data_IF_189102627811
#
_entry.id   IF_189102627811
#
_cell.length_a   1.000
_cell.length_b   1.000
_cell.length_c   1.000
_cell.angle_alpha   90.00
_cell.angle_beta   90.00
_cell.angle_gamma   90.00
#
_symmetry.space_group_name_H-M   'P 1'
#
loop_
_entity.id
_entity.type
_entity.pdbx_description
1 polymer ?
#
# COMPACT_ATOMS: atom_id res chain seq x y z
N UNK A 1 -4.38 -0.06 -9.97
CA UNK A 1 -3.09 -0.11 -9.20
C UNK A 1 -1.95 -1.26 -9.45
N UNK A 2 -2.37 -1.24 -10.74
CA UNK A 2 -1.02 -2.25 -11.42
C UNK A 2 -0.65 -1.26 -12.55
N UNK A 3 -0.66 0.36 -12.64
CA UNK A 3 0.06 0.82 -13.87
C UNK A 3 0.02 2.23 -13.05
N UNK A 4 1.75 2.71 -12.95
CA UNK A 4 1.55 3.85 -12.16
C UNK A 4 1.87 5.33 -13.06
N UNK A 5 1.54 5.40 -14.43
CA UNK A 5 0.66 6.28 -14.78
C UNK A 5 -0.31 6.28 -14.08
N UNK A 6 -1.51 5.58 -13.90
CA UNK A 6 -2.74 5.17 -13.84
C UNK A 6 -2.96 6.29 -12.43
N UNK A 7 -2.16 5.60 -11.54
CA UNK A 7 -1.64 6.03 -10.10
C UNK A 7 -1.66 7.66 -10.30
N UNK A 8 -0.19 7.97 -11.00
CA UNK A 8 -0.43 9.23 -10.60
C UNK A 8 -1.29 10.48 -11.33
N UNK A 9 -2.15 9.86 -12.61
CA UNK A 9 -2.85 10.08 -12.87
C UNK A 9 -4.62 10.69 -11.81
N UNK A 10 -4.38 9.39 -11.02
CA UNK A 10 -5.36 9.35 -10.31
C UNK A 10 -4.76 10.65 -8.95
N UNK A 11 -3.76 10.55 -8.74
CA UNK A 11 -3.22 12.14 -7.89
C UNK A 11 -3.55 12.77 -8.58
N UNK A 12 -3.40 13.59 -9.41
CA UNK A 12 -3.80 14.53 -10.12
C UNK A 12 -4.65 14.99 -10.61
N UNK A 13 -5.94 14.10 -10.86
CA UNK A 13 -6.95 14.56 -10.35
C UNK A 13 -7.10 14.71 -9.28
N UNK A 14 -6.91 13.92 -8.28
CA UNK A 14 -7.72 14.42 -6.57
C UNK A 14 -6.90 15.40 -6.24
N UNK A 15 -6.37 16.20 -6.56
CA UNK A 15 -5.25 17.65 -6.43
C UNK A 15 -6.41 18.77 -6.94
N UNK A 16 -6.64 18.29 -8.48
CA UNK A 16 -7.38 19.37 -9.28
C UNK A 16 -8.80 19.34 -9.36
N UNK A 17 -9.66 18.07 -9.01
CA UNK A 17 -11.16 18.39 -8.96
C UNK A 17 -11.59 18.09 -7.59
N UNK A 18 -10.52 17.99 -6.83
CA UNK A 18 -11.33 17.98 -5.14
C UNK A 18 -10.66 18.45 -4.13
N UNK A 19 -11.74 19.63 -3.66
CA UNK A 19 -11.59 20.64 -2.23
C UNK A 19 -11.25 20.54 -1.69
N UNK A 20 -11.72 19.22 -1.03
CA UNK A 20 -11.10 18.95 0.37
C UNK A 20 -11.60 17.52 0.58
N UNK A 21 -10.64 16.77 1.56
CA UNK A 21 -10.31 15.58 1.95
C UNK A 21 -10.36 15.29 3.51
N UNK A 22 -10.78 15.04 4.25
CA UNK A 22 -10.39 14.97 5.48
C UNK A 22 -10.30 13.31 5.46
N UNK A 23 -10.47 12.19 5.00
CA UNK A 23 -10.15 10.85 4.95
C UNK A 23 -9.78 10.31 3.65
N UNK A 24 -8.43 9.21 4.26
CA UNK A 24 -8.48 8.64 2.61
C UNK A 24 -7.99 7.18 3.07
N UNK A 25 -8.85 5.80 2.27
CA UNK A 25 -8.45 5.05 2.84
C UNK A 25 -8.11 4.12 1.49
N UNK A 26 -6.77 3.30 1.84
CA UNK A 26 -6.14 2.52 0.62
C UNK A 26 -6.42 1.16 1.17
N UNK A 27 -7.26 0.44 0.27
CA UNK A 27 -8.20 -0.64 0.50
C UNK A 27 -7.90 -1.80 -0.11
N UNK A 28 -7.35 -1.19 -1.61
CA UNK A 28 -6.96 -1.86 -2.61
C UNK A 28 -5.99 -3.15 -2.51
N UNK A 29 -6.65 -4.61 -2.09
CA UNK A 29 -5.54 -5.76 -2.01
C UNK A 29 -5.92 -6.68 -2.69
N UNK A 30 -5.25 -8.10 -3.20
CA UNK A 30 -5.20 -9.00 -3.89
C UNK A 30 -4.54 -10.40 -3.27
N UNK A 31 -5.25 -11.50 -3.34
CA UNK A 31 -4.63 -12.79 -3.44
C UNK A 31 -4.67 -13.38 -4.36
N UNK A 32 -3.91 -13.34 -5.83
CA UNK A 32 -3.77 -14.15 -6.65
C UNK A 32 -4.40 -15.83 -6.11
N UNK A 33 -4.73 -16.84 -7.11
CA UNK A 33 -4.27 -18.03 -6.87
C UNK A 33 -3.10 -18.60 -7.96
N UNK A 34 -2.76 -18.13 -8.67
CA UNK A 34 -1.51 -18.28 -9.35
C UNK A 34 -0.11 -16.86 -9.83
N UNK A 35 0.84 -17.21 -9.58
CA UNK A 35 1.55 -16.90 -10.05
C UNK A 35 1.52 -15.71 -10.96
N UNK A 36 1.33 -14.21 -11.06
CA UNK A 36 1.21 -13.18 -12.42
C UNK A 36 2.28 -11.89 -12.01
N UNK A 37 3.12 -11.44 -13.17
CA UNK A 37 3.53 -10.65 -13.22
C UNK A 37 2.93 -9.18 -14.27
N UNK A 38 3.03 -8.42 -14.21
CA UNK A 38 2.40 -7.15 -14.48
C UNK A 38 3.12 -6.88 -15.64
N UNK A 39 3.04 -7.13 -16.78
CA UNK A 39 3.90 -6.96 -17.87
C UNK A 39 4.61 -5.06 -17.74
N UNK A 40 4.25 -4.19 -17.53
CA UNK A 40 4.40 -2.94 -17.65
C UNK A 40 5.52 -3.05 -17.02
N UNK A 41 5.34 -3.75 -15.12
CA UNK A 41 6.43 -3.09 -14.17
C UNK A 41 7.69 -4.21 -13.70
N UNK A 42 6.92 -5.49 -14.22
CA UNK A 42 7.96 -6.55 -14.19
C UNK A 42 7.47 -7.00 -12.70
N UNK A 43 7.21 -6.95 -12.02
CA UNK A 43 7.06 -6.68 -10.68
C UNK A 43 5.65 -7.59 -10.77
N UNK A 44 5.66 -8.69 -10.22
CA UNK A 44 4.76 -9.89 -9.12
C UNK A 44 3.06 -8.68 -9.34
N UNK A 45 2.23 -9.82 -9.63
CA UNK A 45 0.98 -8.32 -9.32
C UNK A 45 0.61 -8.35 -8.31
N UNK A 46 0.33 -8.94 -7.00
CA UNK A 46 -0.42 -9.12 -5.74
C UNK A 46 0.85 -7.96 -4.70
N UNK A 47 2.18 -8.21 -5.17
CA UNK A 47 2.89 -6.93 -4.02
C UNK A 47 3.07 -6.00 -5.37
N UNK A 48 2.81 -5.67 -6.09
CA UNK A 48 2.56 -4.76 -7.52
C UNK A 48 1.24 -3.90 -6.44
N UNK A 49 0.10 -4.58 -6.39
CA UNK A 49 -1.00 -3.85 -5.78
C UNK A 49 -0.86 -3.26 -4.65
N UNK A 50 -0.77 -5.08 -3.56
CA UNK A 50 -0.76 -4.28 -2.21
C UNK A 50 0.10 -3.90 -1.60
N UNK A 51 1.47 -3.56 -2.14
CA UNK A 51 2.50 -3.27 -1.62
C UNK A 51 2.88 -1.78 -2.32
N UNK A 52 3.59 -2.42 -3.63
CA UNK A 52 4.55 -0.78 -4.40
C UNK A 52 3.04 0.11 -5.24
N UNK A 53 1.81 -0.40 -5.79
CA UNK A 53 1.20 0.72 -6.16
C UNK A 53 0.63 1.77 -4.64
N UNK A 54 0.51 0.87 -3.69
CA UNK A 54 0.12 1.44 -2.43
C UNK A 54 0.55 2.17 -1.90
N UNK A 55 1.90 2.08 -1.75
CA UNK A 55 2.86 3.15 -0.73
C UNK A 55 3.16 4.10 -2.28
N UNK A 56 3.21 3.41 -3.26
CA UNK A 56 3.43 4.77 -4.41
C UNK A 56 2.42 5.80 -4.19
N UNK A 57 1.11 5.33 -4.31
CA UNK A 57 -0.48 6.62 -4.13
C UNK A 57 -0.23 7.05 -3.09
N UNK A 58 0.34 6.39 -1.83
CA UNK A 58 -0.02 7.12 -0.18
C UNK A 58 1.17 8.25 -0.41
N UNK A 59 2.06 8.22 -0.92
CA UNK A 59 3.15 9.47 -1.05
C UNK A 59 2.70 10.27 -1.94
N UNK A 60 2.32 9.98 -3.29
CA UNK A 60 1.98 10.93 -4.14
C UNK A 60 0.88 11.86 -3.28
N UNK A 61 -0.25 11.07 -2.08
CA UNK A 61 -1.22 11.93 -1.72
C UNK A 61 -1.17 13.03 -0.52
N UNK A 62 0.34 12.51 0.09
CA UNK A 62 0.57 13.14 1.23
C UNK A 62 0.42 14.94 1.48
N UNK A 63 1.12 15.05 0.51
CA UNK A 63 1.46 16.80 -0.07
C UNK A 63 -0.01 17.48 -0.48
N UNK A 64 -0.61 16.34 -1.12
CA UNK A 64 -2.69 16.86 -1.55
C UNK A 64 -3.62 17.30 0.22
N UNK A 65 -3.15 16.07 0.88
CA UNK A 65 -3.77 16.10 2.00
C UNK A 65 -3.53 17.13 3.18
N UNK A 66 -2.08 17.12 3.09
CA UNK A 66 -1.71 18.61 4.28
C UNK A 66 -2.37 19.98 3.84
N UNK A 67 -2.36 19.91 2.39
CA UNK A 67 -2.94 21.22 1.72
C UNK A 67 -4.40 21.27 1.84
N UNK A 68 -5.42 19.97 1.21
CA UNK A 68 -6.65 19.69 1.48
C UNK A 68 -7.46 19.52 2.79
N UNK A 69 -6.41 19.72 3.74
CA UNK A 69 -7.24 19.15 5.40
C UNK A 69 -8.87 19.49 5.66
N UNK A 70 -9.30 18.83 6.78
CA UNK A 70 -10.23 20.21 7.46
C UNK A 70 -10.36 21.60 7.66
N UNK A 71 -11.42 21.99 7.63
CA UNK A 71 -11.40 23.65 7.63
C UNK A 71 -11.15 24.07 9.24
N UNK A 72 -11.54 23.08 9.99
CA UNK A 72 -11.36 23.01 11.43
C UNK A 72 -10.05 22.82 12.13
N UNK A 73 -9.31 23.18 11.06
CA UNK A 73 -7.65 22.94 11.29
C UNK A 73 -7.03 21.32 11.54
N UNK A 74 -8.17 20.44 11.65
CA UNK A 74 -7.95 18.93 11.71
C UNK A 74 -6.73 18.51 10.72
N UNK A 75 -5.52 17.41 11.06
CA UNK A 75 -4.98 16.78 10.24
C UNK A 75 -6.30 15.99 9.22
N UNK A 76 -5.71 15.95 7.91
CA UNK A 76 -6.63 14.83 7.26
C UNK A 76 -5.94 13.16 7.65
N UNK A 77 -6.82 11.94 7.13
CA UNK A 77 -6.15 10.98 7.91
C UNK A 77 -5.85 9.73 6.68
N UNK A 78 -5.14 9.37 6.54
CA UNK A 78 -4.67 8.69 5.42
C UNK A 78 -4.27 7.12 6.11
N UNK A 79 -5.25 6.23 5.71
CA UNK A 79 -5.72 4.86 6.51
C UNK A 79 -4.93 3.55 5.28
N UNK A 80 -3.84 2.92 5.70
CA UNK A 80 -3.82 1.91 4.70
C UNK A 80 -4.45 0.75 5.47
N UNK A 81 -5.23 -0.23 4.48
CA UNK A 81 -5.41 -1.51 4.73
C UNK A 81 -4.15 -2.60 5.40
N UNK A 82 -4.38 -3.35 6.26
CA UNK A 82 -3.42 -4.06 6.64
C UNK A 82 -3.86 -5.02 7.04
N UNK A 83 -3.33 -5.75 7.52
CA UNK A 83 -3.81 -7.44 8.41
C UNK A 83 -2.83 -7.87 9.27
N UNK A 84 -3.71 -8.31 10.73
CA UNK A 84 -2.77 -9.26 11.15
C UNK A 84 -1.59 -10.20 10.94
N UNK A 85 -2.19 -10.55 9.83
CA UNK A 85 -1.14 -11.52 9.25
C UNK A 85 0.05 -11.25 8.85
N UNK A 86 0.52 -9.46 8.89
CA UNK A 86 2.06 -9.37 9.18
C UNK A 86 2.81 -10.29 10.25
N UNK A 87 2.08 -10.21 11.06
CA UNK A 87 2.57 -11.26 12.53
C UNK A 87 3.09 -12.53 11.84
N UNK A 88 2.51 -13.14 11.11
CA UNK A 88 3.04 -14.54 10.66
C UNK A 88 3.61 -14.84 9.38
N UNK A 89 4.63 -13.36 8.79
CA UNK A 89 5.42 -13.39 7.68
C UNK A 89 7.08 -13.97 8.35
N UNK A 90 7.13 -15.24 7.58
CA UNK A 90 8.69 -16.17 7.75
C UNK A 90 9.93 -14.65 7.07
N UNK A 91 9.38 -14.13 6.27
CA UNK A 91 10.15 -13.40 4.98
C UNK A 91 11.34 -14.01 4.75
N UNK A 92 11.15 -15.02 3.90
CA UNK A 92 12.45 -15.93 3.87
C UNK A 92 13.26 -14.98 3.27
N UNK A 93 13.02 -14.44 2.27
CA UNK A 93 13.83 -13.35 1.41
C UNK A 93 14.66 -12.28 1.71
N UNK A 94 14.10 -12.05 3.19
CA UNK A 94 14.50 -10.66 3.66
C UNK A 94 16.19 -10.25 3.68
N UNK A 95 16.74 -11.14 3.20
CA UNK A 95 18.46 -10.75 2.85
C UNK A 95 18.76 -10.93 1.53
N UNK A 96 17.84 -10.58 0.51
CA UNK A 96 18.22 -10.49 -0.71
C UNK A 96 18.28 -8.90 -1.43
N UNK A 97 19.38 -9.57 -2.52
CA UNK A 97 19.54 -8.13 -2.98
C UNK A 97 19.85 -8.05 -4.18
N UNK A 98 19.19 -7.41 -4.70
CA UNK A 98 18.03 -6.62 -4.90
C UNK A 98 16.31 -6.97 -3.95
N UNK A 99 16.04 -6.41 -3.06
CA UNK A 99 14.97 -7.39 -2.09
C UNK A 99 13.79 -7.46 -3.33
N UNK A 100 13.47 -6.36 -3.63
CA UNK A 100 11.98 -6.27 -4.30
C UNK A 100 11.91 -7.25 -5.40
N UNK A 101 13.24 -7.37 -6.20
CA UNK A 101 13.29 -8.67 -7.59
C UNK A 101 12.66 -9.52 -7.29
N UNK A 102 13.58 -9.83 -5.65
CA UNK A 102 13.44 -11.57 -5.59
C UNK A 102 11.91 -12.04 -5.21
N UNK A 103 10.77 -11.56 -5.57
CA UNK A 103 9.66 -11.27 -5.31
C UNK A 103 9.10 -11.55 -6.56
N UNK A 104 10.11 -11.26 -7.72
CA UNK A 104 9.04 -11.58 -9.11
C UNK A 104 9.41 -13.01 -9.47
N UNK A 105 10.34 -13.88 -8.85
CA UNK A 105 10.88 -15.70 -9.26
C UNK A 105 9.38 -16.07 -9.11
N UNK A 106 8.96 -16.81 -10.14
CA UNK A 106 8.11 -18.28 -9.74
C UNK A 106 8.15 -19.04 -9.01
N UNK A 107 9.59 -19.45 -9.13
CA UNK A 107 10.30 -20.10 -8.61
C UNK A 107 10.28 -20.49 -6.80
N UNK A 108 10.19 -19.19 -6.51
CA UNK A 108 10.30 -19.02 -4.93
C UNK A 108 9.26 -18.32 -4.57
N UNK A 109 8.18 -18.30 -5.52
CA UNK A 109 6.40 -17.52 -5.01
C UNK A 109 6.06 -19.04 -4.32
N UNK A 110 6.04 -18.21 -2.51
CA UNK A 110 4.97 -19.15 -1.80
C UNK A 110 3.75 -18.01 -2.18
N UNK A 111 2.50 -18.18 -1.91
CA UNK A 111 1.14 -17.30 -2.38
C UNK A 111 1.13 -16.60 -0.68
N UNK A 112 0.84 -17.67 0.54
CA UNK A 112 0.69 -17.32 1.52
C UNK A 112 1.89 -16.56 2.35
N UNK A 113 3.13 -16.95 2.03
CA UNK A 113 4.07 -16.15 2.63
C UNK A 113 4.43 -14.31 1.83
N UNK A 114 4.33 -14.43 0.27
CA UNK A 114 4.36 -13.09 -0.37
C UNK A 114 3.02 -12.19 -0.08
N UNK A 115 1.93 -12.72 0.80
CA UNK A 115 0.78 -11.77 1.24
C UNK A 115 1.03 -11.29 2.41
N UNK A 116 1.18 -12.04 3.08
CA UNK A 116 1.73 -12.01 4.96
C UNK A 116 3.64 -11.12 4.49
N UNK A 117 4.03 -11.56 3.81
CA UNK A 117 5.32 -10.19 3.64
C UNK A 117 4.76 -9.22 3.19
N UNK A 118 4.01 -9.02 2.23
CA UNK A 118 3.32 -7.54 1.37
C UNK A 118 2.72 -6.57 3.15
N UNK A 119 1.92 -7.18 3.44
CA UNK A 119 1.52 -6.55 4.92
C UNK A 119 2.47 -6.57 5.52
N UNK A 120 3.22 -7.16 6.12
CA UNK A 120 4.68 -6.89 6.99
C UNK A 120 5.70 -5.52 6.31
N UNK A 121 5.36 -5.41 4.94
CA UNK A 121 5.91 -4.64 4.45
C UNK A 121 5.58 -2.78 4.66
N UNK A 122 4.21 -3.47 4.70
CA UNK A 122 3.18 -2.16 4.83
C UNK A 122 3.42 -1.00 5.97
N UNK A 123 3.82 -2.70 7.33
CA UNK A 123 3.87 -2.09 8.35
C UNK A 123 5.32 -1.17 8.61
N UNK A 124 6.74 -1.72 7.97
CA UNK A 124 7.55 -1.72 8.01
C UNK A 124 7.97 -0.02 6.66
N UNK A 125 7.04 -0.12 6.25
CA UNK A 125 6.93 1.36 5.36
C UNK A 125 6.69 2.45 6.04
N UNK A 126 5.50 2.17 7.33
CA UNK A 126 4.63 3.21 7.68
C UNK A 126 5.57 3.45 9.32
N UNK A 127 6.44 2.84 9.83
CA UNK A 127 7.87 2.69 10.37
C UNK A 127 8.84 3.29 9.88
N UNK A 128 9.28 3.38 8.69
CA UNK A 128 10.11 4.47 8.48
C UNK A 128 9.46 5.83 7.57
N UNK A 129 8.24 5.69 7.54
CA UNK A 129 7.36 7.27 6.82
C UNK A 129 7.27 8.39 7.69
N UNK A 130 7.46 7.68 9.55
CA UNK A 130 7.08 8.70 10.38
C UNK A 130 7.98 9.85 10.67
N UNK A 131 9.47 9.43 10.28
CA UNK A 131 10.56 9.98 9.96
C UNK A 131 10.07 11.33 9.46
N UNK A 132 9.41 11.50 8.41
CA UNK A 132 9.10 12.33 7.28
C UNK A 132 7.76 12.69 7.45
N UNK A 133 6.51 12.28 8.04
CA UNK A 133 5.35 13.14 8.15
C UNK A 133 4.94 13.25 9.47
N UNK A 134 4.96 14.56 9.69
CA UNK A 134 4.49 14.97 11.21
C UNK A 134 3.19 14.89 10.88
N UNK A 135 2.32 14.22 12.16
CA UNK A 135 0.87 13.62 12.66
C UNK A 135 -0.02 15.48 12.52
N UNK A 136 1.07 16.46 12.54
CA UNK A 136 0.10 17.48 12.29
C UNK A 136 -0.25 18.11 11.15
N UNK A 137 0.38 17.27 10.37
CA UNK A 137 0.38 17.45 8.75
C UNK A 137 -0.65 16.58 8.05
N UNK A 138 -0.72 15.60 8.34
CA UNK A 138 -1.43 14.16 8.07
C UNK A 138 -1.01 12.80 9.01
N UNK A 139 -2.44 12.72 9.59
CA UNK A 139 -2.55 11.43 10.26
C UNK A 139 -2.79 10.04 9.59
N UNK A 140 -1.39 9.30 9.29
CA UNK A 140 -1.00 7.95 8.66
C UNK A 140 -1.34 6.74 9.62
N UNK A 141 -1.96 5.74 9.24
CA UNK A 141 -2.20 4.93 9.73
C UNK A 141 -2.37 3.56 9.59
N UNK A 142 -2.68 2.28 9.98
CA UNK A 142 -2.88 0.77 9.48
C UNK A 142 -3.88 0.33 10.13
N UNK A 143 -4.88 -0.27 9.30
CA UNK A 143 -6.05 -0.81 9.88
C UNK A 143 -6.19 -2.30 9.50
N UNK A 144 -6.30 -2.97 10.40
CA UNK A 144 -6.93 -4.36 10.42
C UNK A 144 -7.96 -4.85 10.35
N UNK A 145 -9.09 -5.13 8.89
CA UNK A 145 -10.02 -5.09 9.75
C UNK A 145 -10.60 -6.77 10.56
N UNK A 146 -9.69 -7.84 10.32
CA UNK A 146 -9.85 -9.40 10.69
C UNK A 146 -10.59 -9.64 9.42
N UNK A 147 -11.09 -10.66 9.89
CA UNK A 147 -11.95 -11.50 8.90
C UNK A 147 -12.69 -10.80 8.40
N UNK A 148 -12.87 -10.51 7.25
CA UNK A 148 -14.08 -10.13 7.03
C UNK A 148 -14.92 -10.82 5.80
N UNK A 149 -16.33 -11.48 5.79
CA UNK A 149 -16.87 -12.37 5.06
C UNK A 149 -17.05 -11.75 3.64
N UNK A 150 -17.04 -12.07 2.33
CA UNK A 150 -17.95 -11.66 1.55
C UNK A 150 -16.96 -10.61 0.24
N UNK A 151 -15.68 -10.67 0.62
CA UNK A 151 -14.65 -9.69 0.12
C UNK A 151 -14.21 -10.08 -1.29
N UNK A 152 -14.60 -11.49 -1.47
CA UNK A 152 -13.75 -12.79 -3.16
C UNK A 152 -12.62 -12.57 -2.04
N UNK A 153 -11.71 -12.64 -1.27
CA UNK A 153 -10.62 -12.30 -1.16
C UNK A 153 -10.00 -13.53 0.24
N UNK A 154 -10.98 -14.92 0.08
CA UNK A 154 -10.41 -15.88 1.21
C UNK A 154 -11.83 -16.11 1.79
#
# INVERSE_FOLDING_TARGET
MSSYDSIQAFARRVESQVTRIGIVVLDAGMIKLKFAIVEDTEHEESLQVDYLSTMFLSILLLPILKVKGLPSGEPAHLTIVSAALALAAEFPNKAANPLLASFDDPKTSDRQEHYHTSKLLTHMFLWNLVDYVSAKDVIVNLADPAWCRGTGIG
#
